data_IF_007789191895
#
_entry.id   IF_007789191895
#
_cell.length_a   1.000
_cell.length_b   1.000
_cell.length_c   1.000
_cell.angle_alpha   90.00
_cell.angle_beta   90.00
_cell.angle_gamma   90.00
#
_symmetry.space_group_name_H-M   'P 1'
#
loop_
_entity.id
_entity.type
_entity.pdbx_description
1 polymer ?
#
# COMPACT_ATOMS: atom_id res chain seq x y z
N UNK A 1 13.86 24.71 -5.40
CA UNK A 1 12.96 24.13 -5.95
C UNK A 1 11.85 23.79 -4.96
N UNK A 2 10.83 24.35 -4.54
CA UNK A 2 9.79 24.22 -3.73
C UNK A 2 9.11 22.55 -3.71
N UNK A 3 9.26 21.77 -2.63
CA UNK A 3 8.53 20.35 -3.19
C UNK A 3 7.29 20.45 -2.69
N UNK A 4 6.46 20.04 -3.74
CA UNK A 4 5.05 20.34 -3.66
C UNK A 4 4.64 19.29 -2.73
N UNK A 5 3.69 19.74 -1.88
CA UNK A 5 3.15 18.70 -0.57
C UNK A 5 1.48 19.00 -0.93
N UNK A 6 1.30 17.88 -0.60
CA UNK A 6 -0.81 17.24 -0.48
C UNK A 6 -0.82 16.28 0.96
N UNK A 7 -1.29 16.51 1.27
CA UNK A 7 -2.14 15.78 2.26
C UNK A 7 -2.64 14.30 2.13
N UNK A 8 -2.16 13.33 2.67
CA UNK A 8 -2.66 11.43 2.42
C UNK A 8 -3.72 11.64 2.84
N UNK A 9 -4.92 11.21 2.18
CA UNK A 9 -5.75 10.89 2.54
C UNK A 9 -6.26 9.83 3.22
N UNK A 10 -4.82 8.71 3.74
CA UNK A 10 -4.96 7.66 4.46
C UNK A 10 -4.90 7.62 6.27
N UNK A 11 -3.61 8.83 6.38
CA UNK A 11 -3.30 9.18 7.47
C UNK A 11 -3.44 10.67 7.87
N UNK A 12 -3.68 11.57 6.80
CA UNK A 12 -3.89 13.15 7.10
C UNK A 12 -2.45 13.76 7.24
N UNK A 13 -1.25 12.99 7.33
CA UNK A 13 -0.40 13.64 7.18
C UNK A 13 -0.11 14.75 5.79
N UNK A 14 0.65 15.76 6.13
CA UNK A 14 1.10 16.32 5.21
C UNK A 14 2.75 16.32 4.35
N UNK A 15 2.47 15.18 3.70
CA UNK A 15 4.08 15.10 2.51
C UNK A 15 4.64 15.60 1.66
N UNK A 16 5.48 15.56 0.97
CA UNK A 16 5.82 15.66 -0.08
C UNK A 16 4.77 15.02 -1.80
N UNK A 17 4.77 15.16 -2.71
CA UNK A 17 4.29 14.60 -3.72
C UNK A 17 5.39 13.42 -3.96
N UNK A 18 6.69 13.29 -3.83
CA UNK A 18 7.89 12.46 -3.86
C UNK A 18 7.39 11.28 -3.10
N UNK A 19 7.44 11.81 -1.88
CA UNK A 19 7.33 10.25 -0.83
C UNK A 19 5.67 10.18 -0.81
N UNK A 20 5.08 10.64 -1.23
CA UNK A 20 3.55 9.85 -1.68
C UNK A 20 3.37 9.20 -2.38
N UNK A 21 4.22 9.47 -3.75
CA UNK A 21 4.16 8.25 -5.23
C UNK A 21 4.70 7.10 -4.61
N UNK A 22 6.19 7.73 -3.98
CA UNK A 22 7.31 6.44 -3.23
C UNK A 22 6.95 5.56 -2.92
N UNK A 23 5.79 6.08 -1.75
CA UNK A 23 5.10 4.82 -0.39
C UNK A 23 4.36 4.42 -1.22
N UNK A 24 3.02 5.22 -2.08
CA UNK A 24 2.24 4.45 -2.65
C UNK A 24 2.95 3.35 -3.76
N UNK A 25 3.66 3.45 -4.27
CA UNK A 25 4.30 2.55 -5.26
C UNK A 25 5.49 1.10 -4.90
N UNK A 26 5.97 1.59 -3.21
CA UNK A 26 6.44 0.56 -2.75
C UNK A 26 4.87 -0.33 -2.05
N UNK A 27 4.07 0.29 -1.56
CA UNK A 27 2.74 -0.42 -0.91
C UNK A 27 2.00 -1.38 -1.98
N UNK A 28 2.30 -0.86 -3.14
CA UNK A 28 1.39 -1.89 -3.97
C UNK A 28 2.20 -2.82 -4.78
N UNK A 29 3.21 -2.68 -4.49
CA UNK A 29 4.41 -3.72 -5.14
C UNK A 29 4.04 -4.74 -4.03
N UNK A 30 4.30 -4.32 -2.91
CA UNK A 30 4.23 -5.78 -1.73
C UNK A 30 3.21 -6.26 -1.79
N UNK A 31 1.79 -5.97 -1.64
CA UNK A 31 0.37 -6.40 -1.86
C UNK A 31 0.35 -6.74 -3.14
N UNK A 32 1.05 -6.87 -4.50
CA UNK A 32 0.95 -6.71 -6.10
C UNK A 32 1.55 -8.85 -5.72
N UNK A 33 2.92 -8.63 -5.12
CA UNK A 33 3.89 -9.89 -4.72
C UNK A 33 3.24 -11.01 -3.88
N UNK A 34 2.73 -10.56 -2.95
CA UNK A 34 1.71 -11.20 -2.13
C UNK A 34 0.98 -11.72 -2.66
N UNK A 35 -0.06 -11.04 -2.91
CA UNK A 35 -1.15 -12.23 -3.90
C UNK A 35 -0.71 -13.06 -5.44
N UNK A 36 0.23 -12.79 -5.97
CA UNK A 36 1.03 -13.51 -6.60
C UNK A 36 1.61 -15.03 -5.73
N UNK A 37 1.80 -15.18 -4.86
CA UNK A 37 1.88 -15.89 -4.11
C UNK A 37 1.16 -16.98 -3.07
N UNK A 38 -0.01 -16.22 -3.65
CA UNK A 38 -0.87 -16.68 -2.49
C UNK A 38 -2.24 -16.18 -3.38
N UNK A 39 -2.36 -17.38 -4.40
CA UNK A 39 -3.39 -16.87 -5.15
C UNK A 39 -4.96 -17.53 -4.09
N UNK A 40 -4.73 -18.47 -3.47
CA UNK A 40 -6.09 -18.90 -2.51
C UNK A 40 -6.43 -18.10 -1.88
N UNK A 41 -5.68 -16.75 -1.74
CA UNK A 41 -6.28 -15.74 -0.61
C UNK A 41 -7.04 -15.08 -1.43
N UNK A 42 -7.53 -15.00 -2.79
CA UNK A 42 -7.72 -13.93 -3.90
C UNK A 42 -9.37 -14.20 -3.21
N UNK A 43 -10.50 -13.25 -3.34
CA UNK A 43 -11.81 -13.35 -3.03
C UNK A 43 -12.56 -13.73 -4.63
N UNK A 44 -13.42 -14.35 -4.77
CA UNK A 44 -14.58 -14.43 -5.71
C UNK A 44 -14.84 -13.09 -6.77
N UNK A 45 -14.58 -11.68 -6.36
CA UNK A 45 -14.79 -10.64 -6.68
C UNK A 45 -13.50 -10.04 -6.87
N UNK A 46 -12.23 -10.46 -6.72
CA UNK A 46 -11.09 -10.37 -6.92
C UNK A 46 -10.03 -9.33 -6.03
N UNK A 47 -10.91 -9.39 -5.36
CA UNK A 47 -10.10 -8.85 -3.91
C UNK A 47 -9.70 -9.98 -2.98
N UNK A 48 -8.25 -9.42 -2.26
CA UNK A 48 -8.06 -10.24 -1.05
C UNK A 48 -7.61 -9.39 0.10
N UNK A 49 -8.84 -9.47 0.97
CA UNK A 49 -8.73 -9.46 2.60
C UNK A 49 -7.44 -9.92 3.36
N UNK A 50 -7.31 -11.18 2.56
CA UNK A 50 -6.16 -11.61 3.79
C UNK A 50 -4.95 -11.36 3.23
N UNK A 51 -4.48 -10.69 2.24
CA UNK A 51 -3.29 -10.06 1.57
C UNK A 51 -2.90 -8.92 2.46
N UNK A 52 -4.22 -8.47 2.70
CA UNK A 52 -4.19 -6.70 3.13
C UNK A 52 -3.85 -6.85 4.93
N UNK A 53 -4.51 -8.15 5.48
CA UNK A 53 -4.12 -8.47 6.40
C UNK A 53 -2.39 -8.99 7.15
N UNK A 54 -1.57 -9.60 5.48
CA UNK A 54 -1.11 -9.84 6.12
C UNK A 54 0.10 -9.35 6.21
N UNK A 55 -0.18 -8.21 5.13
CA UNK A 55 0.84 -7.12 5.14
C UNK A 55 0.66 -5.87 6.09
N UNK A 56 -0.32 -5.78 6.61
CA UNK A 56 -0.33 -5.04 8.23
C UNK A 56 0.23 -5.91 9.15
N UNK A 57 0.30 -7.06 9.04
CA UNK A 57 1.20 -7.82 10.40
C UNK A 57 2.64 -7.44 9.85
N UNK A 58 3.06 -7.31 8.49
CA UNK A 58 4.71 -7.06 8.44
C UNK A 58 5.05 -5.33 8.71
N UNK A 59 4.41 -4.60 9.09
CA UNK A 59 4.38 -3.32 9.27
C UNK A 59 4.37 -2.37 10.33
N UNK A 60 4.00 -3.83 11.63
CA UNK A 60 4.20 -3.56 13.06
C UNK A 60 5.35 -2.94 13.04
N UNK A 61 5.20 -1.14 13.13
CA UNK A 61 6.47 -0.93 13.73
C UNK A 61 5.74 0.28 15.01
#
# INVERSE_FOLDING_TARGET
MVAKRIICPLCGDEVSVDRFQAHFEAEKYVLDRISKEHPEWKESDGSCTKCLKYYRSLTKE
#
